data_IF_507495717402
#
_entry.id   IF_507495717402
#
_cell.length_a   1.000
_cell.length_b   1.000
_cell.length_c   1.000
_cell.angle_alpha   90.00
_cell.angle_beta   90.00
_cell.angle_gamma   90.00
#
_symmetry.space_group_name_H-M   'P 1'
#
loop_
_entity.id
_entity.type
_entity.pdbx_description
1 polymer ?
#
# COMPACT_ATOMS: atom_id res chain seq x y z
N UNK A 1 -55.90 -35.69 -4.20
CA UNK A 1 -54.89 -34.50 -3.39
C UNK A 1 -53.23 -35.43 -3.33
N UNK A 2 -52.73 -35.84 -4.06
CA UNK A 2 -51.97 -36.72 -5.14
C UNK A 2 -51.21 -35.30 -5.53
N UNK A 3 -51.56 -35.33 -6.71
CA UNK A 3 -50.99 -34.36 -7.60
C UNK A 3 -51.09 -32.80 -7.18
N UNK A 4 -51.81 -32.31 -6.03
CA UNK A 4 -51.24 -30.98 -5.45
C UNK A 4 -50.21 -30.86 -5.08
N UNK A 5 -49.70 -32.05 -4.36
CA UNK A 5 -48.51 -32.23 -2.93
C UNK A 5 -47.07 -32.50 -4.09
N UNK A 6 -47.38 -32.57 -5.53
CA UNK A 6 -46.24 -32.65 -6.36
C UNK A 6 -45.79 -31.66 -7.01
N UNK A 7 -46.83 -30.35 -6.98
CA UNK A 7 -46.75 -29.11 -7.85
C UNK A 7 -45.95 -28.23 -6.43
N UNK A 8 -46.63 -28.77 -5.68
CA UNK A 8 -46.19 -27.68 -3.84
C UNK A 8 -44.53 -28.42 -4.20
N UNK A 9 -44.34 -29.65 -4.18
CA UNK A 9 -42.68 -30.01 -3.67
C UNK A 9 -42.00 -29.39 -5.26
N UNK A 10 -42.50 -29.36 -6.20
CA UNK A 10 -41.71 -28.92 -7.67
C UNK A 10 -41.23 -27.54 -7.47
N UNK A 11 -42.53 -26.57 -7.22
CA UNK A 11 -42.46 -25.27 -7.30
C UNK A 11 -40.94 -24.54 -5.92
N UNK A 12 -41.27 -25.66 -5.04
CA UNK A 12 -40.09 -25.31 -3.68
C UNK A 12 -38.88 -25.35 -4.10
N UNK A 13 -38.51 -26.70 -5.15
CA UNK A 13 -37.48 -27.06 -5.24
C UNK A 13 -36.87 -25.81 -6.27
N UNK A 14 -37.77 -25.83 -7.54
CA UNK A 14 -37.07 -24.69 -8.17
C UNK A 14 -36.81 -23.43 -7.51
N UNK A 15 -37.21 -22.82 -6.15
CA UNK A 15 -37.26 -21.53 -5.54
C UNK A 15 -35.99 -21.64 -4.81
N UNK A 16 -36.01 -23.13 -4.43
CA UNK A 16 -34.08 -23.35 -3.69
C UNK A 16 -33.22 -23.30 -4.68
N UNK A 17 -33.36 -23.50 -6.28
CA UNK A 17 -32.21 -23.88 -7.11
C UNK A 17 -32.06 -22.72 -7.33
N UNK A 18 -33.18 -21.58 -7.87
CA UNK A 18 -32.86 -20.19 -8.27
C UNK A 18 -31.52 -19.14 -7.37
N UNK A 19 -31.48 -19.64 -5.67
CA UNK A 19 -30.97 -18.69 -5.34
C UNK A 19 -29.56 -19.44 -5.19
N UNK A 20 -29.24 -20.42 -5.89
CA UNK A 20 -27.80 -21.04 -6.28
C UNK A 20 -27.11 -19.92 -7.63
N UNK A 21 -27.03 -18.44 -7.30
CA UNK A 21 -26.31 -17.91 -8.43
C UNK A 21 -24.86 -17.99 -7.96
N UNK A 22 -24.04 -18.60 -8.37
CA UNK A 22 -22.44 -18.49 -8.47
C UNK A 22 -21.55 -17.55 -8.35
N UNK A 23 -21.70 -17.03 -6.88
CA UNK A 23 -20.77 -15.78 -6.77
C UNK A 23 -19.30 -16.21 -6.51
N UNK A 24 -18.83 -17.18 -7.54
CA UNK A 24 -17.48 -17.46 -8.28
C UNK A 24 -17.58 -16.69 -9.38
N UNK A 25 -17.96 -16.45 -10.19
CA UNK A 25 -18.07 -16.56 -11.90
C UNK A 25 -17.80 -14.62 -12.12
N UNK A 26 -17.54 -13.55 -10.88
CA UNK A 26 -16.80 -12.79 -10.78
C UNK A 26 -15.41 -12.99 -11.98
N UNK A 27 -15.46 -11.75 -13.62
CA UNK A 27 -14.49 -12.43 -14.04
C UNK A 27 -13.32 -12.38 -12.86
N UNK A 28 -12.38 -13.53 -13.37
CA UNK A 28 -10.66 -13.47 -12.29
C UNK A 28 -10.33 -13.13 -13.42
N UNK A 29 -10.26 -11.97 -13.87
CA UNK A 29 -8.90 -11.26 -13.96
C UNK A 29 -8.36 -11.17 -13.06
N UNK A 30 -6.95 -11.90 -12.90
CA UNK A 30 -6.30 -12.04 -11.87
C UNK A 30 -5.73 -9.92 -11.55
N UNK A 31 -6.66 -9.50 -10.63
CA UNK A 31 -6.35 -8.34 -10.61
C UNK A 31 -5.04 -8.89 -9.00
N UNK A 32 -3.87 -8.46 -9.61
CA UNK A 32 -2.95 -8.49 -8.93
C UNK A 32 -2.76 -7.61 -8.09
N UNK A 33 -3.16 -8.17 -7.05
CA UNK A 33 -3.15 -6.77 -5.30
C UNK A 33 -1.18 -6.75 -5.34
N UNK A 34 -1.06 -5.51 -5.48
CA UNK A 34 0.26 -5.48 -4.82
C UNK A 34 0.45 -5.48 -3.51
N UNK A 35 1.91 -5.62 -2.83
CA UNK A 35 2.50 -5.79 -1.83
C UNK A 35 1.92 -4.28 -1.16
N UNK A 36 1.03 -4.17 0.05
CA UNK A 36 0.91 -3.21 0.82
C UNK A 36 0.37 -2.01 -0.08
N UNK A 37 -0.78 -1.96 -0.39
CA UNK A 37 -1.50 -1.33 -1.32
C UNK A 37 -2.55 -0.07 -0.58
N UNK A 38 -2.37 -0.56 0.95
CA UNK A 38 -3.00 0.41 1.93
C UNK A 38 -1.74 0.84 2.96
N UNK A 39 -2.23 2.11 3.47
CA UNK A 39 -1.70 2.21 4.83
C UNK A 39 -1.72 1.17 6.28
N UNK A 40 -2.45 0.23 6.54
CA UNK A 40 -3.21 -0.72 6.78
C UNK A 40 -1.99 -2.02 6.63
N UNK A 41 -1.70 -2.14 5.60
CA UNK A 41 -0.72 -3.13 5.11
C UNK A 41 0.09 -2.93 4.92
N UNK A 42 0.77 -1.66 4.75
CA UNK A 42 2.01 -1.12 4.68
C UNK A 42 3.46 -2.05 5.23
N UNK A 43 4.28 -2.36 4.40
CA UNK A 43 5.44 -3.11 4.12
C UNK A 43 5.72 -2.63 5.15
N UNK A 44 6.55 -3.76 6.48
CA UNK A 44 7.21 -3.14 7.17
C UNK A 44 8.93 -2.59 6.96
N UNK A 45 9.10 -1.51 7.21
CA UNK A 45 10.59 -1.16 6.43
C UNK A 45 11.52 -1.27 8.02
N UNK A 46 12.86 -2.20 6.83
CA UNK A 46 13.55 -2.00 8.16
C UNK A 46 15.08 -0.97 7.52
N UNK A 47 15.73 -0.02 8.65
CA UNK A 47 16.48 0.96 8.12
C UNK A 47 17.46 0.33 7.49
N UNK A 48 18.24 0.56 6.59
CA UNK A 48 19.23 0.28 5.91
C UNK A 48 19.19 -0.37 4.77
N UNK A 49 17.92 -1.59 4.48
CA UNK A 49 17.64 -2.17 4.05
C UNK A 49 16.84 -1.94 2.35
N UNK A 50 17.11 -2.22 1.56
CA UNK A 50 16.93 -2.00 0.31
C UNK A 50 15.29 -2.62 -0.07
N UNK A 51 14.58 -2.39 -1.11
CA UNK A 51 13.10 -2.54 -1.45
C UNK A 51 13.26 -2.56 -2.77
N UNK A 52 13.01 -3.91 -3.61
CA UNK A 52 13.14 -3.35 -5.07
C UNK A 52 11.66 -4.03 -5.43
N UNK A 53 10.84 -3.40 -5.83
CA UNK A 53 9.37 -3.47 -6.28
C UNK A 53 8.97 -2.77 -7.51
N UNK A 54 7.63 -3.11 -7.83
CA UNK A 54 7.12 -2.75 -9.29
C UNK A 54 5.79 -2.22 -8.82
N UNK A 55 5.31 -1.24 -9.40
CA UNK A 55 3.72 -0.73 -9.01
C UNK A 55 2.95 -1.38 -9.87
N UNK A 56 1.99 -2.25 -10.03
CA UNK A 56 1.00 -3.19 -11.09
C UNK A 56 0.19 -1.92 -11.42
N UNK A 57 -0.25 -1.28 -11.42
CA UNK A 57 -1.03 -0.24 -12.10
C UNK A 57 -0.92 1.11 -11.78
N UNK A 58 -1.65 1.77 -12.93
CA UNK A 58 -1.35 3.35 -12.27
C UNK A 58 -2.12 3.95 -11.40
N UNK A 59 -2.98 2.88 -10.71
CA UNK A 59 -3.64 3.47 -9.10
C UNK A 59 -2.58 2.45 -8.63
N UNK A 60 -1.88 2.11 -8.53
CA UNK A 60 -1.43 1.03 -7.18
C UNK A 60 -0.13 1.98 -6.65
N UNK A 61 -0.37 2.09 -5.34
CA UNK A 61 0.60 2.35 -4.22
C UNK A 61 1.18 1.77 -3.27
N UNK A 62 2.14 1.46 -2.63
CA UNK A 62 3.35 0.41 -2.33
C UNK A 62 3.52 1.67 -1.28
N UNK A 63 2.72 1.22 -0.08
CA UNK A 63 2.75 1.53 1.35
C UNK A 63 4.13 0.97 2.50
N UNK A 64 4.79 2.10 3.16
CA UNK A 64 5.59 1.42 4.04
C UNK A 64 5.12 1.70 5.20
N UNK A 65 6.18 1.28 6.03
CA UNK A 65 5.77 1.65 7.97
C UNK A 65 7.03 1.62 8.47
N UNK A 66 7.58 2.32 9.46
CA UNK A 66 8.94 2.39 10.43
C UNK A 66 8.69 2.53 11.41
N UNK A 67 8.20 2.07 12.70
CA UNK A 67 8.11 2.76 14.22
C UNK A 67 9.37 2.60 14.87
N UNK A 68 9.87 4.29 15.29
CA UNK A 68 10.14 4.91 16.06
C UNK A 68 10.83 4.06 17.54
N UNK A 69 11.40 2.94 17.87
CA UNK A 69 11.41 2.58 19.10
C UNK A 69 13.00 2.42 19.71
N UNK A 70 13.53 3.09 19.25
CA UNK A 70 15.21 3.50 19.85
C UNK A 70 15.34 4.01 20.99
N UNK A 71 14.35 5.21 21.74
CA UNK A 71 14.63 5.50 22.94
C UNK A 71 14.67 7.40 22.97
N UNK A 72 14.89 7.25 21.92
CA UNK A 72 15.46 8.76 21.66
C UNK A 72 14.56 9.48 20.47
N UNK A 73 14.89 10.71 19.60
CA UNK A 73 14.17 11.20 18.63
C UNK A 73 15.60 10.42 17.54
N UNK A 74 14.89 10.11 16.05
CA UNK A 74 15.86 9.42 14.83
C UNK A 74 15.67 10.52 13.78
N UNK A 75 16.34 10.65 13.02
CA UNK A 75 16.59 12.15 11.94
C UNK A 75 16.46 10.42 10.80
N UNK A 76 15.35 10.88 10.13
CA UNK A 76 15.18 10.01 8.68
C UNK A 76 15.94 10.91 7.73
N UNK A 77 16.63 9.97 6.47
CA UNK A 77 16.73 9.75 5.08
C UNK A 77 16.67 8.88 4.13
N UNK A 78 16.17 8.90 3.53
CA UNK A 78 16.56 7.70 2.10
C UNK A 78 16.47 7.94 0.65
N UNK A 79 16.11 7.37 0.04
CA UNK A 79 16.04 8.11 -1.60
C UNK A 79 15.34 6.81 -2.36
N UNK A 80 14.75 7.37 -3.47
CA UNK A 80 14.14 6.38 -4.19
C UNK A 80 15.17 6.28 -5.61
N UNK A 81 15.40 5.53 -6.07
CA UNK A 81 16.22 5.26 -7.30
C UNK A 81 15.10 4.57 -8.37
N UNK A 82 14.69 5.30 -9.17
CA UNK A 82 13.59 5.51 -10.24
C UNK A 82 14.05 5.17 -11.66
N UNK A 83 13.95 4.16 -12.58
CA UNK A 83 14.17 4.28 -13.88
C UNK A 83 13.53 5.12 -14.95
N UNK A 84 12.82 5.28 -15.94
CA UNK A 84 12.37 5.84 -16.96
C UNK A 84 11.22 6.37 -16.59
N UNK A 85 10.80 5.75 -15.18
CA UNK A 85 9.25 6.92 -14.30
C UNK A 85 9.64 7.36 -13.39
N UNK A 86 8.64 8.42 -13.30
CA UNK A 86 8.12 9.49 -12.18
C UNK A 86 7.70 8.86 -11.25
N UNK A 87 8.25 7.76 -10.00
CA UNK A 87 7.56 7.97 -8.63
C UNK A 87 7.78 9.32 -7.64
N UNK A 88 6.87 8.90 -7.18
CA UNK A 88 6.82 10.39 -5.77
C UNK A 88 7.20 9.66 -4.89
N UNK A 89 7.59 9.93 -3.78
CA UNK A 89 7.74 9.31 -2.49
C UNK A 89 6.99 10.22 -1.49
N UNK A 90 5.68 9.76 -0.70
CA UNK A 90 5.24 10.76 0.43
C UNK A 90 5.15 10.28 1.76
N UNK A 91 5.34 11.45 2.28
CA UNK A 91 5.61 10.36 4.06
C UNK A 91 4.87 11.14 4.89
N UNK A 92 3.82 10.70 5.85
CA UNK A 92 3.35 10.54 6.79
C UNK A 92 3.61 10.07 8.07
N UNK A 93 3.49 11.12 9.73
CA UNK A 93 3.83 10.33 10.65
C UNK A 93 2.54 10.28 11.73
N UNK A 94 2.63 9.55 12.35
CA UNK A 94 1.45 8.89 13.62
C UNK A 94 2.17 9.03 14.71
N UNK A 95 2.30 10.21 15.53
CA UNK A 95 2.76 10.56 16.94
C UNK A 95 1.79 8.84 17.70
N UNK A 96 2.95 9.64 18.84
CA UNK A 96 2.65 8.56 20.23
C UNK A 96 1.42 8.52 20.38
N UNK A 97 0.74 10.00 21.04
CA UNK A 97 -0.10 10.54 21.17
C UNK A 97 -1.41 9.97 20.27
N UNK A 98 -1.40 9.50 19.18
CA UNK A 98 -2.58 9.04 17.95
C UNK A 98 -2.76 10.70 16.91
N UNK A 99 -2.09 11.30 16.49
CA UNK A 99 -1.92 12.46 15.89
C UNK A 99 -1.35 11.98 14.55
N UNK A 100 -2.17 12.30 13.57
CA UNK A 100 -1.33 12.32 11.85
C UNK A 100 -0.59 13.60 11.86
N UNK A 101 0.60 13.24 10.94
CA UNK A 101 0.51 14.88 9.88
C UNK A 101 -0.47 14.70 8.87
N UNK A 102 -0.47 15.68 8.01
CA UNK A 102 -0.69 15.64 6.69
C UNK A 102 0.16 14.82 6.11
N UNK A 103 -0.15 14.31 4.67
CA UNK A 103 0.89 13.78 4.04
C UNK A 103 1.77 14.74 3.31
N UNK A 104 3.78 14.48 3.22
CA UNK A 104 3.71 15.49 2.49
C UNK A 104 4.45 14.57 1.27
N UNK A 105 5.25 15.37 0.09
CA UNK A 105 5.67 14.73 -0.44
C UNK A 105 7.16 14.71 -1.09
N UNK A 106 8.24 14.12 -0.64
CA UNK A 106 9.67 14.81 -1.32
C UNK A 106 9.17 15.33 -3.03
N UNK A 107 10.28 16.61 -3.17
CA UNK A 107 10.62 16.90 -4.26
C UNK A 107 11.39 15.75 -5.30
N UNK A 108 10.57 16.02 -6.62
CA UNK A 108 11.17 14.79 -7.56
C UNK A 108 10.84 15.83 -8.64
N UNK A 109 12.02 15.33 -9.54
CA UNK A 109 12.13 15.60 -11.39
C UNK A 109 11.97 14.37 -11.93
N UNK A 110 11.60 14.59 -13.06
CA UNK A 110 10.94 13.76 -13.92
C UNK A 110 12.70 12.84 -14.08
N UNK A 111 12.49 11.84 -14.38
CA UNK A 111 13.60 11.14 -14.83
C UNK A 111 14.69 11.09 -13.57
N UNK A 112 15.18 11.24 -12.30
CA UNK A 112 15.73 11.37 -11.02
C UNK A 112 15.22 10.68 -10.18
N UNK A 113 16.38 10.34 -9.28
CA UNK A 113 16.07 9.57 -8.15
C UNK A 113 15.82 10.60 -7.32
N UNK A 114 14.47 10.41 -6.06
CA UNK A 114 13.94 11.09 -5.32
C UNK A 114 14.59 10.72 -3.79
N UNK A 115 14.89 12.20 -3.66
CA UNK A 115 15.81 12.13 -2.02
C UNK A 115 15.33 13.16 -1.02
N UNK A 116 14.93 12.22 0.17
CA UNK A 116 14.85 13.14 1.91
C UNK A 116 15.81 13.48 2.37
N UNK A 117 15.97 14.23 3.44
CA UNK A 117 16.97 14.03 4.32
C UNK A 117 16.33 15.22 5.48
N UNK A 118 16.69 14.61 6.93
CA UNK A 118 16.24 16.00 7.75
C UNK A 118 15.23 15.58 8.55
N UNK A 119 13.73 14.72 8.39
CA UNK A 119 12.86 14.75 8.77
C UNK A 119 12.76 14.01 10.68
N UNK A 120 12.35 14.63 11.39
CA UNK A 120 12.45 13.79 12.65
C UNK A 120 11.28 13.03 12.97
N UNK A 121 11.79 11.82 13.65
CA UNK A 121 10.87 10.96 13.34
C UNK A 121 10.52 10.78 15.53
N UNK A 122 9.87 11.11 15.89
CA UNK A 122 10.15 11.55 17.45
C UNK A 122 9.79 10.00 18.19
N UNK A 123 10.68 9.45 19.34
CA UNK A 123 10.65 8.12 19.88
C UNK A 123 8.66 7.42 20.12
N UNK A 124 8.41 6.56 19.65
CA UNK A 124 6.78 5.92 19.57
C UNK A 124 6.49 6.55 18.56
N UNK A 125 6.83 7.44 17.62
CA UNK A 125 6.23 7.57 16.24
C UNK A 125 6.64 6.69 15.32
N UNK A 126 5.27 6.47 14.78
CA UNK A 126 5.27 5.62 13.05
C UNK A 126 5.66 6.55 11.89
N UNK A 127 6.43 6.85 11.06
CA UNK A 127 6.27 7.20 9.55
C UNK A 127 5.53 5.57 8.78
N UNK A 128 4.64 6.95 8.02
CA UNK A 128 4.52 6.18 6.88
C UNK A 128 5.26 6.29 5.56
N UNK A 129 5.27 5.83 4.77
CA UNK A 129 5.68 5.71 3.64
C UNK A 129 5.13 5.60 2.12
N UNK A 130 4.29 6.51 1.48
CA UNK A 130 3.48 5.79 -0.01
C UNK A 130 4.63 6.25 -0.95
N UNK A 131 4.88 5.21 -2.05
CA UNK A 131 5.20 5.02 -3.33
C UNK A 131 4.18 4.91 -4.61
N UNK A 132 4.43 6.50 -5.38
CA UNK A 132 3.26 5.81 -6.37
C UNK A 132 3.51 6.70 -7.37
N UNK A 133 3.41 6.23 -8.66
CA UNK A 133 3.65 6.93 -10.65
C UNK A 133 2.72 7.84 -10.61
N UNK A 134 3.39 9.02 -11.05
CA UNK A 134 2.86 10.15 -11.49
C UNK A 134 2.55 10.22 -13.16
N UNK A 135 2.00 10.60 -14.03
CA UNK A 135 1.80 11.09 -15.02
C UNK A 135 1.50 9.60 -15.76
N UNK A 136 2.00 9.44 -17.20
CA UNK A 136 1.61 8.36 -17.67
C UNK A 136 2.35 7.10 -17.44
N UNK A 137 1.51 6.04 -16.72
CA UNK A 137 2.31 4.36 -16.64
C UNK A 137 2.82 3.87 -16.77
N UNK A 138 3.91 3.26 -16.25
CA UNK A 138 5.00 2.29 -17.38
C UNK A 138 5.63 1.15 -16.26
N UNK A 139 5.33 0.23 -16.65
CA UNK A 139 5.51 -1.00 -15.85
C UNK A 139 6.72 -1.23 -15.70
N UNK A 140 7.18 0.38 -14.03
CA UNK A 140 9.09 -0.35 -14.29
C UNK A 140 9.00 -0.14 -12.75
N UNK A 141 10.18 -1.32 -11.99
CA UNK A 141 10.69 -0.92 -10.57
C UNK A 141 10.81 0.14 -10.37
N UNK A 142 11.24 -0.03 -8.89
CA UNK A 142 11.76 1.31 -8.03
C UNK A 142 12.83 0.27 -7.02
N UNK A 143 13.89 0.96 -6.66
CA UNK A 143 14.41 0.84 -5.40
C UNK A 143 14.88 1.94 -4.61
N UNK A 144 13.91 1.48 -3.52
CA UNK A 144 13.75 2.48 -1.75
C UNK A 144 14.67 1.58 -0.84
N UNK A 145 15.24 2.85 -0.21
CA UNK A 145 15.98 2.62 0.61
C UNK A 145 15.73 3.91 1.77
N UNK A 146 15.68 3.29 3.46
CA UNK A 146 15.34 4.39 4.11
C UNK A 146 16.54 4.29 5.22
N UNK A 147 16.86 5.20 5.48
CA UNK A 147 17.73 5.69 6.67
C UNK A 147 16.61 6.25 8.28
N UNK A 148 17.38 5.29 9.01
CA UNK A 148 16.99 6.24 10.62
C UNK A 148 18.39 6.09 11.33
N UNK A 149 18.89 7.28 11.42
CA UNK A 149 19.90 7.71 12.53
C UNK A 149 19.44 8.49 13.84
N UNK A 150 19.98 7.98 14.80
CA UNK A 150 19.50 8.13 16.38
C UNK A 150 20.25 9.90 16.39
N UNK A 151 19.41 9.85 16.99
CA UNK A 151 20.15 11.66 17.71
C UNK A 151 20.41 11.65 18.69
N UNK A 152 21.38 11.75 19.46
CA UNK A 152 22.18 11.95 20.64
C UNK A 152 21.84 13.28 21.61
#
# INVERSE_FOLDING_TARGET
>A
MKLKKVLTVLFTTMMLLTMSSSVFAADVSPKISGIGDTKETAITLIPHSQYNLFLSNSTDQDWYSWTNNTGGDVSSAGYLNQGNVNHRVGFMIKYANGYESDMLYAMNKPNHSVTWLGFIIPNGATVYLVVEQVGEFKNEGYHLLFFGFPMD
#
